data_IF_986655385614
#
_entry.id   IF_986655385614
#
_cell.length_a   1.000
_cell.length_b   1.000
_cell.length_c   1.000
_cell.angle_alpha   90.00
_cell.angle_beta   90.00
_cell.angle_gamma   90.00
#
_symmetry.space_group_name_H-M   'P 1'
#
loop_
_entity.id
_entity.type
_entity.pdbx_description
1 polymer ?
#
# COMPACT_ATOMS: atom_id res chain seq x y z
N UNK A 1 13.76 -2.87 37.60
CA UNK A 1 12.66 -4.14 36.95
C UNK A 1 11.41 -3.27 36.15
N UNK A 2 11.25 -3.28 35.51
CA UNK A 2 10.12 -2.73 34.73
C UNK A 2 8.91 -3.33 35.93
N UNK A 3 7.91 -2.98 35.57
CA UNK A 3 6.43 -3.17 36.83
C UNK A 3 5.28 -3.60 35.56
N UNK A 4 4.94 -4.74 35.79
CA UNK A 4 3.64 -5.74 35.02
C UNK A 4 2.71 -4.80 34.07
N UNK A 5 2.59 -3.65 34.87
CA UNK A 5 1.56 -2.59 34.04
C UNK A 5 2.15 -1.79 32.56
N UNK A 6 3.45 -2.10 32.67
CA UNK A 6 4.38 -1.15 31.47
C UNK A 6 3.78 -2.16 29.69
N UNK A 7 4.03 -3.86 30.41
CA UNK A 7 3.87 -4.85 29.78
C UNK A 7 2.40 -5.03 29.11
N UNK A 8 1.43 -4.31 29.66
CA UNK A 8 -0.06 -4.64 29.46
C UNK A 8 -0.06 -3.84 28.18
N UNK A 9 0.15 -2.30 28.66
CA UNK A 9 -0.28 -1.42 28.07
C UNK A 9 0.45 -1.35 25.96
N UNK A 10 1.66 -2.06 26.06
CA UNK A 10 2.21 -2.65 24.90
C UNK A 10 1.69 -3.37 24.38
N UNK A 11 0.52 -4.09 24.71
CA UNK A 11 -0.04 -5.67 24.33
C UNK A 11 -1.44 -4.80 23.95
N UNK A 12 -1.85 -3.87 24.83
CA UNK A 12 -3.32 -3.70 24.38
C UNK A 12 -3.07 -2.51 22.86
N UNK A 13 -2.26 -1.82 22.67
CA UNK A 13 -2.10 -1.15 21.93
C UNK A 13 -2.01 -2.04 20.25
N UNK A 14 -1.85 -3.15 19.88
CA UNK A 14 -1.41 -4.43 18.89
C UNK A 14 -2.91 -4.68 18.99
N UNK A 15 -4.19 -4.55 20.00
CA UNK A 15 -5.32 -4.94 19.58
C UNK A 15 -6.59 -3.62 19.12
N UNK A 16 -5.91 -2.72 18.87
CA UNK A 16 -7.11 -2.01 17.74
C UNK A 16 -7.23 -2.82 16.76
N UNK A 17 -8.49 -3.06 16.10
CA UNK A 17 -9.23 -3.46 15.28
C UNK A 17 -8.64 -2.88 14.09
N UNK A 18 -7.61 -3.57 13.32
CA UNK A 18 -6.66 -3.00 12.12
C UNK A 18 -7.92 -2.47 10.99
N UNK A 19 -8.02 -1.15 11.08
CA UNK A 19 -9.59 -0.95 10.71
C UNK A 19 -8.20 -0.25 9.33
N UNK A 20 -8.89 -1.03 7.57
CA UNK A 20 -7.97 -0.48 6.60
C UNK A 20 -8.57 0.55 6.35
N UNK A 21 -6.85 1.80 5.93
CA UNK A 21 -7.20 2.95 5.44
C UNK A 21 -8.08 3.27 4.06
N UNK A 22 -8.52 3.85 4.11
CA UNK A 22 -9.74 4.24 3.04
C UNK A 22 -8.77 4.86 1.95
N UNK A 23 -7.71 5.55 2.50
CA UNK A 23 -6.41 6.30 1.66
C UNK A 23 -5.57 6.15 2.80
N UNK A 24 -4.20 6.51 2.23
CA UNK A 24 -3.02 6.84 3.11
C UNK A 24 -1.93 7.71 2.69
N UNK A 25 -0.91 8.44 3.36
CA UNK A 25 0.06 9.32 3.11
C UNK A 25 0.99 8.66 1.79
N UNK A 26 1.93 9.62 1.10
CA UNK A 26 2.44 8.81 0.26
C UNK A 26 3.60 7.95 0.69
N UNK A 27 4.40 8.15 2.19
CA UNK A 27 5.30 7.38 2.86
C UNK A 27 4.75 6.20 2.98
N UNK A 28 3.26 5.79 3.62
CA UNK A 28 2.94 4.84 4.07
C UNK A 28 2.68 3.93 2.65
N UNK A 29 2.03 4.23 1.70
CA UNK A 29 1.57 3.79 0.42
C UNK A 29 2.99 3.10 0.20
N UNK A 30 4.14 3.96 -0.13
CA UNK A 30 5.94 3.28 -0.22
C UNK A 30 6.28 2.13 0.99
N UNK A 31 5.64 2.09 1.82
CA UNK A 31 6.11 1.42 3.13
C UNK A 31 5.22 -0.01 3.02
N UNK A 32 3.61 0.10 2.43
CA UNK A 32 3.16 -1.04 2.41
C UNK A 32 3.34 -1.65 1.11
N UNK A 33 3.67 -1.15 -0.30
CA UNK A 33 4.55 -1.81 -1.17
C UNK A 33 5.39 -1.81 -1.25
N UNK A 34 6.37 -1.54 -0.68
CA UNK A 34 8.28 -1.83 -0.26
C UNK A 34 8.74 -1.28 -1.30
N UNK A 35 8.19 0.21 -1.90
CA UNK A 35 9.08 1.01 -3.25
C UNK A 35 9.25 2.23 -2.63
N UNK A 36 10.33 2.57 -3.23
CA UNK A 36 10.64 4.45 -3.14
C UNK A 36 9.79 5.37 -3.81
N UNK A 37 9.81 6.30 -2.95
CA UNK A 37 9.04 7.25 -3.67
C UNK A 37 8.63 7.60 -5.02
N UNK A 38 10.26 7.81 -6.07
CA UNK A 38 10.33 8.15 -7.06
C UNK A 38 9.49 7.14 -7.78
N UNK A 39 9.65 5.72 -7.35
CA UNK A 39 8.78 4.54 -8.16
C UNK A 39 7.47 5.22 -7.93
N UNK A 40 6.52 5.27 -6.87
CA UNK A 40 5.64 5.34 -6.40
C UNK A 40 4.99 6.86 -7.19
N UNK A 41 5.37 7.79 -7.65
CA UNK A 41 5.68 9.02 -8.47
C UNK A 41 5.47 8.41 -9.62
N UNK A 42 6.21 7.85 -10.29
CA UNK A 42 6.22 7.40 -11.28
C UNK A 42 5.11 7.23 -12.17
N UNK A 43 4.29 5.75 -11.27
CA UNK A 43 3.13 5.08 -11.23
C UNK A 43 1.72 6.34 -10.90
N UNK A 44 2.56 6.96 -10.05
CA UNK A 44 1.15 8.18 -10.41
C UNK A 44 0.99 9.09 -11.44
N UNK A 45 2.03 9.14 -12.34
CA UNK A 45 2.58 10.46 -13.34
C UNK A 45 1.92 9.50 -14.41
N UNK A 46 1.74 7.75 -14.24
CA UNK A 46 1.24 6.96 -15.39
C UNK A 46 -0.44 6.84 -15.45
N UNK A 47 -0.92 7.32 -14.39
CA UNK A 47 -2.74 6.69 -14.02
C UNK A 47 -2.29 5.50 -13.18
N UNK A 48 -1.41 5.11 -12.79
CA UNK A 48 -1.29 3.23 -12.25
C UNK A 48 -1.89 3.39 -11.38
N UNK A 49 -1.63 4.58 -10.23
CA UNK A 49 -1.87 5.21 -8.94
C UNK A 49 -2.87 6.13 -8.86
N UNK A 50 -3.86 5.89 -8.33
CA UNK A 50 -4.70 7.16 -8.40
C UNK A 50 -4.33 7.55 -6.72
N UNK A 51 -4.39 9.36 -6.62
CA UNK A 51 -4.47 9.91 -5.68
C UNK A 51 -5.61 10.69 -6.00
N UNK A 52 -6.11 11.66 -4.48
CA UNK A 52 -6.62 12.53 -4.02
C UNK A 52 -5.99 13.40 -3.39
N UNK A 53 -6.28 15.11 -3.60
CA UNK A 53 -5.88 15.41 -2.62
C UNK A 53 -7.09 16.67 -1.90
N UNK A 54 -6.80 16.32 -0.66
CA UNK A 54 -7.73 16.70 0.87
C UNK A 54 -6.63 18.19 1.29
N UNK A 55 -6.97 19.11 0.55
CA UNK A 55 -6.16 20.11 1.76
C UNK A 55 -5.34 20.74 1.01
N UNK A 56 -4.41 20.55 1.79
CA UNK A 56 -2.91 20.76 1.21
C UNK A 56 -2.13 19.05 0.76
N UNK A 57 -2.79 18.14 1.64
CA UNK A 57 -2.43 16.68 1.92
C UNK A 57 -2.79 16.06 0.77
N UNK A 58 -2.03 15.00 -0.11
CA UNK A 58 -1.92 14.43 -0.98
C UNK A 58 -2.03 12.90 -0.43
N UNK A 59 -3.37 12.02 -0.94
CA UNK A 59 -3.33 10.71 -0.55
C UNK A 59 -3.17 9.99 -1.60
N UNK A 60 -3.17 8.92 -1.05
CA UNK A 60 -2.83 7.15 -2.07
C UNK A 60 -4.21 6.67 -2.16
N UNK A 61 -4.39 6.43 -2.90
CA UNK A 61 -6.36 5.40 -2.73
C UNK A 61 -5.63 3.87 -2.47
N UNK A 62 -6.28 3.19 -1.19
CA UNK A 62 -5.91 1.71 -0.96
C UNK A 62 -6.44 1.19 -1.75
N UNK A 63 -7.90 1.14 -2.71
CA UNK A 63 -8.45 0.53 -3.90
C UNK A 63 -7.39 0.20 -4.83
N UNK A 64 -6.65 2.12 -5.07
CA UNK A 64 -5.61 1.70 -6.35
C UNK A 64 -4.87 0.62 -6.40
N UNK A 65 -3.84 0.80 -5.22
CA UNK A 65 -2.80 0.01 -4.88
C UNK A 65 -3.24 -1.31 -4.85
N UNK A 66 -4.46 -2.01 -4.49
CA UNK A 66 -4.62 -3.09 -4.42
C UNK A 66 -4.95 -3.47 -6.03
N UNK A 67 -5.71 -2.45 -7.03
CA UNK A 67 -5.75 -3.10 -8.38
C UNK A 67 -4.52 -2.79 -9.31
N UNK A 68 -3.57 -2.27 -8.88
CA UNK A 68 -2.28 -2.11 -9.35
C UNK A 68 -1.70 -3.74 -8.90
N UNK A 69 -1.78 -4.27 -7.79
CA UNK A 69 -1.27 -5.54 -7.59
C UNK A 69 -1.80 -6.39 -7.98
N UNK A 70 -2.89 -6.60 -7.89
CA UNK A 70 -3.75 -7.24 -9.07
C UNK A 70 -3.46 -7.66 -10.17
N UNK A 71 -3.40 -6.43 -11.27
CA UNK A 71 -2.93 -6.13 -12.72
C UNK A 71 -1.43 -6.80 -12.55
N UNK A 72 -0.69 -6.40 -11.85
CA UNK A 72 0.50 -7.41 -12.03
C UNK A 72 0.79 -8.85 -11.92
N UNK A 73 -0.14 -9.02 -10.80
CA UNK A 73 -0.48 -10.82 -10.93
C UNK A 73 -0.86 -11.59 -11.99
N UNK A 74 -2.11 -10.66 -12.67
CA UNK A 74 -2.70 -11.55 -13.72
C UNK A 74 -1.79 -11.27 -14.58
N UNK A 75 -0.76 -10.76 -15.31
CA UNK A 75 0.44 -10.55 -16.36
C UNK A 75 1.23 -11.59 -15.90
N UNK A 76 1.55 -11.59 -14.53
CA UNK A 76 2.31 -12.90 -14.37
C UNK A 76 2.28 -13.99 -14.31
N UNK A 77 1.17 -14.15 -14.63
CA UNK A 77 0.08 -15.36 -14.36
C UNK A 77 -0.22 -16.12 -15.94
N UNK A 78 0.00 -14.84 -16.90
CA UNK A 78 -0.35 -15.33 -18.31
C UNK A 78 0.44 -16.56 -18.65
N UNK A 79 0.45 -17.44 -18.91
CA UNK A 79 0.95 -18.10 -19.90
C UNK A 79 1.64 -17.86 -21.17
N UNK A 80 2.74 -17.20 -20.90
CA UNK A 80 3.69 -17.53 -22.57
C UNK A 80 2.75 -18.39 -23.20
N UNK A 81 2.20 -17.69 -23.98
CA UNK A 81 1.48 -18.40 -25.26
C UNK A 81 2.70 -18.64 -26.47
N UNK A 82 3.08 -20.26 -25.83
CA UNK A 82 3.81 -20.68 -27.05
C UNK A 82 4.22 -20.46 -28.34
N UNK A 83 4.43 -19.03 -29.03
CA UNK A 83 4.09 -19.28 -30.58
C UNK A 83 5.44 -20.02 -31.41
N UNK A 84 5.19 -21.46 -31.33
CA UNK A 84 5.85 -21.92 -32.34
C UNK A 84 5.19 -22.25 -33.25
N UNK A 85 5.76 -21.24 -34.33
CA UNK A 85 5.84 -20.98 -35.86
C UNK A 85 7.49 -20.64 -36.26
#
# INVERSE_FOLDING_TARGET
MPSASTTEHLREQRERTAIEPIAMRVPEACHYLGIGRSTLYVLIAKGEVEIIKLGSATLVLTASLRKLVESRRARANQPLEDDGR
#
